data_IF_938676880185
#
_entry.id   IF_938676880185
#
_cell.length_a   1.000
_cell.length_b   1.000
_cell.length_c   1.000
_cell.angle_alpha   90.00
_cell.angle_beta   90.00
_cell.angle_gamma   90.00
#
_symmetry.space_group_name_H-M   'P 1'
#
loop_
_entity.id
_entity.type
_entity.pdbx_description
1 polymer ?
#
# COMPACT_ATOMS: atom_id res chain seq x y z
N UNK A 1 -6.98 -32.09 5.76
CA UNK A 1 -6.06 -30.81 4.91
C UNK A 1 -4.58 -30.83 5.94
N UNK A 2 -3.79 -30.48 5.06
CA UNK A 2 -2.72 -30.01 5.47
C UNK A 2 -2.46 -28.50 5.25
N UNK A 3 -1.50 -27.77 5.81
CA UNK A 3 -1.45 -26.06 6.22
C UNK A 3 -0.69 -26.19 4.91
N UNK A 4 0.17 -26.58 4.17
CA UNK A 4 0.42 -26.56 3.13
C UNK A 4 -0.52 -26.58 1.95
N UNK A 5 -1.50 -27.13 1.43
CA UNK A 5 -2.53 -27.41 0.93
C UNK A 5 -3.52 -26.31 0.82
N UNK A 6 -3.47 -25.66 2.20
CA UNK A 6 -4.68 -24.72 2.60
C UNK A 6 -4.17 -23.09 1.65
N UNK A 7 -2.46 -23.21 2.28
CA UNK A 7 -1.88 -21.93 1.46
C UNK A 7 -1.63 -22.40 -0.10
N UNK A 8 -1.59 -23.61 -0.74
CA UNK A 8 -1.70 -23.06 -2.13
C UNK A 8 -3.12 -23.33 -2.56
N UNK A 9 -3.97 -23.43 -1.86
CA UNK A 9 -5.48 -23.59 -2.22
C UNK A 9 -5.45 -21.60 -2.61
N UNK A 10 -5.57 -21.63 -1.45
CA UNK A 10 -5.72 -19.92 -1.19
C UNK A 10 -5.04 -18.78 -2.18
N UNK A 11 -3.65 -18.95 -2.04
CA UNK A 11 -2.92 -18.31 -3.09
C UNK A 11 -3.01 -18.77 -5.04
N UNK A 12 -3.44 -19.96 -4.79
CA UNK A 12 -3.81 -19.82 -6.58
C UNK A 12 -5.59 -19.32 -6.80
N UNK A 13 -6.76 -19.64 -5.68
CA UNK A 13 -7.92 -18.87 -6.05
C UNK A 13 -8.19 -17.41 -5.73
N UNK A 14 -7.10 -17.12 -5.05
CA UNK A 14 -6.95 -15.44 -4.62
C UNK A 14 -6.12 -14.64 -5.42
N UNK A 15 -5.44 -14.65 -6.65
CA UNK A 15 -4.53 -14.55 -7.28
C UNK A 15 -4.35 -13.25 -7.44
N UNK A 16 -5.27 -12.51 -7.19
CA UNK A 16 -5.75 -10.70 -7.30
C UNK A 16 -5.58 -10.01 -5.65
N UNK A 17 -4.87 -11.02 -4.99
CA UNK A 17 -4.94 -10.76 -3.24
C UNK A 17 -3.22 -10.27 -3.19
N UNK A 18 -2.77 -9.40 -2.71
CA UNK A 18 -1.70 -9.02 -3.17
C UNK A 18 -1.10 -8.46 -1.63
N UNK A 19 -0.17 -9.64 -0.59
CA UNK A 19 0.43 -8.80 0.67
C UNK A 19 1.41 -8.15 0.18
N UNK A 20 1.50 -6.67 0.24
CA UNK A 20 2.82 -5.89 0.56
C UNK A 20 3.51 -5.47 1.80
N UNK A 21 4.70 -5.97 1.97
CA UNK A 21 5.59 -5.52 3.06
C UNK A 21 6.85 -4.99 2.82
N UNK A 22 7.59 -4.57 3.75
CA UNK A 22 9.11 -4.01 3.25
C UNK A 22 10.16 -4.40 4.80
N UNK A 23 10.92 -4.54 4.38
CA UNK A 23 12.14 -4.42 5.67
C UNK A 23 11.96 -2.82 6.46
N UNK A 24 11.78 -2.12 5.75
CA UNK A 24 12.71 -0.66 6.50
C UNK A 24 11.17 -0.08 5.99
N UNK A 25 10.71 0.96 7.06
CA UNK A 25 10.01 2.07 6.09
C UNK A 25 10.69 3.05 5.50
N UNK A 26 9.10 3.67 4.52
CA UNK A 26 9.41 4.32 3.41
C UNK A 26 9.95 4.25 1.92
N UNK A 27 9.92 2.72 2.02
CA UNK A 27 10.22 1.95 0.50
C UNK A 27 9.38 2.16 -0.81
N UNK A 28 8.19 3.18 -0.22
CA UNK A 28 7.17 3.41 -1.17
C UNK A 28 5.74 1.92 -1.70
N UNK A 29 5.67 1.78 -0.39
CA UNK A 29 4.58 0.39 -0.05
C UNK A 29 3.45 0.77 -0.66
N UNK A 30 2.42 1.74 -0.50
CA UNK A 30 1.65 2.91 -1.08
C UNK A 30 1.81 2.97 -2.67
N UNK A 31 3.16 3.77 -2.87
CA UNK A 31 3.51 4.26 -4.14
C UNK A 31 3.24 2.69 -5.14
N UNK A 32 3.76 1.41 -4.14
CA UNK A 32 3.52 0.30 -5.74
C UNK A 32 1.98 -0.06 -5.67
N UNK A 33 1.37 0.13 -4.61
CA UNK A 33 -0.32 -0.15 -4.73
C UNK A 33 -0.85 0.38 -6.11
N UNK A 34 -0.84 2.33 -5.59
CA UNK A 34 -1.44 3.23 -6.75
C UNK A 34 -1.04 2.66 -7.93
N UNK A 35 0.65 2.52 -8.36
CA UNK A 35 1.28 2.53 -9.81
C UNK A 35 0.38 0.75 -10.30
N UNK A 36 0.33 -0.08 -9.11
CA UNK A 36 -0.40 -1.41 -9.65
C UNK A 36 -1.32 -1.16 -10.28
N UNK A 37 -2.30 -0.56 -9.12
CA UNK A 37 -3.72 0.00 -9.81
C UNK A 37 -4.07 0.78 -10.69
N UNK A 38 -2.94 1.86 -11.05
CA UNK A 38 -2.84 2.13 -12.49
C UNK A 38 -2.52 1.53 -13.74
N UNK A 39 -1.92 0.59 -13.69
CA UNK A 39 -1.30 -0.12 -14.54
C UNK A 39 -2.44 -1.24 -15.22
N UNK A 40 -3.19 -1.74 -14.00
CA UNK A 40 -4.26 -2.70 -14.42
C UNK A 40 -5.85 -1.62 -14.58
N UNK A 41 -5.85 -0.06 -14.66
CA UNK A 41 -6.74 0.76 -14.92
C UNK A 41 -7.85 0.85 -14.10
N UNK A 42 -7.42 0.44 -12.93
CA UNK A 42 -8.40 0.81 -11.20
C UNK A 42 -7.70 1.98 -10.63
N UNK A 43 -9.01 2.43 -9.83
CA UNK A 43 -8.67 3.85 -9.13
C UNK A 43 -8.22 2.65 -7.53
N UNK A 44 -7.52 3.30 -6.54
CA UNK A 44 -7.55 2.95 -5.48
C UNK A 44 -8.67 3.36 -4.50
N UNK A 45 -9.11 2.60 -3.51
CA UNK A 45 -10.08 2.96 -2.13
C UNK A 45 -9.41 2.18 -1.09
N UNK A 46 -8.74 3.01 0.16
CA UNK A 46 -8.21 2.88 0.75
C UNK A 46 -8.20 2.76 2.63
N UNK A 47 -8.95 1.65 2.88
CA UNK A 47 -8.98 1.84 5.00
C UNK A 47 -8.07 1.70 5.83
N UNK A 48 -8.21 2.24 6.53
CA UNK A 48 -6.92 2.09 7.40
C UNK A 48 -7.63 1.36 8.68
N UNK A 49 -6.15 0.25 9.34
CA UNK A 49 -7.21 -0.44 9.82
C UNK A 49 -5.80 -0.50 11.57
N UNK A 50 -5.81 -0.16 12.24
CA UNK A 50 -4.75 -0.07 13.45
C UNK A 50 -5.46 -0.02 15.08
N UNK A 51 -4.89 -0.05 15.78
CA UNK A 51 -5.42 -0.27 17.37
C UNK A 51 -5.98 -1.39 18.04
N UNK A 52 -7.25 -1.21 18.75
CA UNK A 52 -8.24 -2.27 19.40
C UNK A 52 -8.87 -2.32 18.09
N UNK A 53 -9.06 -3.61 17.92
CA UNK A 53 -10.21 -4.20 16.45
C UNK A 53 -11.82 -3.57 16.69
N UNK A 54 -12.41 -3.60 15.98
CA UNK A 54 -13.91 -3.31 15.72
C UNK A 54 -14.56 -3.65 14.44
N UNK A 55 -15.12 -4.81 14.10
CA UNK A 55 -15.61 -5.11 12.93
C UNK A 55 -16.38 -4.90 12.39
N UNK A 56 -17.27 -3.66 13.40
CA UNK A 56 -18.63 -2.66 12.98
C UNK A 56 -18.13 -1.76 12.41
N UNK A 57 -16.70 -0.91 13.01
CA UNK A 57 -16.40 0.05 12.04
C UNK A 57 -15.62 -0.42 11.43
N UNK A 58 -14.59 -1.24 10.54
CA UNK A 58 -14.67 -1.56 9.76
C UNK A 58 -15.29 -2.32 8.40
N UNK A 59 -16.79 -2.77 8.73
CA UNK A 59 -17.81 -2.67 8.31
C UNK A 59 -18.33 -1.37 7.73
N UNK A 60 -18.68 0.02 8.87
CA UNK A 60 -18.66 0.68 7.88
C UNK A 60 -17.55 1.42 7.36
N UNK A 61 -16.59 1.63 7.85
CA UNK A 61 -15.32 2.06 6.48
C UNK A 61 -15.78 1.39 5.36
N UNK A 62 -15.87 0.22 5.46
CA UNK A 62 -16.43 -0.37 3.54
C UNK A 62 -17.04 0.22 3.01
N UNK A 63 -18.36 0.36 4.07
CA UNK A 63 -19.54 1.12 3.31
C UNK A 63 -19.08 2.09 2.80
N UNK A 64 -18.10 3.37 3.60
CA UNK A 64 -17.82 4.56 3.30
C UNK A 64 -17.37 4.82 2.01
N UNK A 65 -16.30 3.86 1.68
CA UNK A 65 -15.38 3.79 0.67
C UNK A 65 -16.50 4.01 -0.53
N UNK A 66 -17.46 2.91 -0.68
CA UNK A 66 -18.47 3.27 -1.75
C UNK A 66 -17.87 2.11 -3.28
N UNK A 67 -17.17 0.93 -2.55
CA UNK A 67 -16.48 0.23 -3.44
C UNK A 67 -17.23 -0.53 -4.97
N UNK A 68 -16.71 -0.34 -5.68
CA UNK A 68 -17.02 -0.90 -7.03
C UNK A 68 -16.24 -2.12 -7.66
N UNK A 69 -16.18 -2.65 -8.32
CA UNK A 69 -15.22 -4.04 -9.35
C UNK A 69 -14.68 -2.91 -9.65
N UNK A 70 -14.14 -2.21 -10.53
CA UNK A 70 -13.05 -1.31 -11.01
C UNK A 70 -12.45 -0.56 -10.00
N UNK A 71 -12.33 -0.83 -8.19
CA UNK A 71 -11.57 -0.43 -7.40
C UNK A 71 -11.00 -1.52 -6.85
N UNK A 72 -9.06 -1.08 -6.54
CA UNK A 72 -8.74 -1.86 -5.93
C UNK A 72 -8.63 -1.65 -4.26
N UNK A 73 -8.93 -2.45 -3.86
CA UNK A 73 -9.58 -2.19 -1.84
C UNK A 73 -7.56 -2.45 -1.34
N UNK A 74 -7.36 -1.28 -0.70
CA UNK A 74 -6.23 -1.11 -0.51
C UNK A 74 -6.37 -1.09 1.18
N UNK A 75 -6.17 -1.96 1.75
CA UNK A 75 -6.09 -1.90 3.40
C UNK A 75 -4.92 -1.48 3.87
N UNK A 76 -4.50 -0.64 4.62
CA UNK A 76 -3.33 0.11 5.18
C UNK A 76 -3.60 -0.72 6.51
N UNK A 77 -2.64 -2.16 6.84
CA UNK A 77 -2.13 -2.51 8.76
C UNK A 77 -1.07 -1.69 9.45
N UNK A 78 -1.99 -0.95 10.26
CA UNK A 78 -0.97 -0.50 11.35
C UNK A 78 -1.03 -1.34 12.78
N UNK A 79 -0.22 -0.93 13.52
CA UNK A 79 -0.20 -1.75 14.64
C UNK A 79 -1.40 -1.76 15.32
N UNK A 80 -1.86 -3.29 15.81
CA UNK A 80 -3.03 -3.66 16.40
C UNK A 80 -2.75 -4.34 17.55
N UNK A 81 -3.50 -4.29 18.75
CA UNK A 81 -3.63 -4.92 20.61
C UNK A 81 -4.57 -6.19 20.30
N UNK A 82 -5.25 -6.65 18.71
CA UNK A 82 -6.00 -7.62 19.08
C UNK A 82 -5.84 -8.08 17.44
N UNK A 83 -4.39 -8.60 17.20
CA UNK A 83 -4.21 -9.18 15.85
C UNK A 83 -5.08 -10.66 15.19
N UNK A 84 -5.37 -11.89 16.13
CA UNK A 84 -6.62 -12.58 16.22
C UNK A 84 -7.84 -11.95 15.48
N UNK A 85 -8.23 -10.93 16.10
CA UNK A 85 -9.25 -10.50 15.36
C UNK A 85 -9.35 -9.66 14.32
N UNK A 86 -8.03 -9.20 13.90
CA UNK A 86 -8.04 -9.08 12.60
C UNK A 86 -7.76 -9.60 11.67
N UNK A 87 -6.64 -10.40 12.16
CA UNK A 87 -6.70 -11.97 11.12
C UNK A 87 -8.28 -12.79 10.55
N UNK A 88 -9.11 -12.69 11.44
CA UNK A 88 -9.95 -13.41 11.14
C UNK A 88 -10.97 -12.62 10.87
N UNK A 89 -11.17 -10.79 10.45
CA UNK A 89 -11.45 -10.03 9.80
C UNK A 89 -11.48 -10.42 8.23
N UNK A 90 -10.04 -10.21 8.06
CA UNK A 90 -9.46 -10.51 6.58
C UNK A 90 -9.93 -11.77 6.10
N UNK A 91 -9.18 -13.01 6.45
CA UNK A 91 -10.24 -13.92 6.57
C UNK A 91 -11.73 -13.79 5.81
N UNK A 92 -12.56 -13.92 6.58
CA UNK A 92 -14.24 -13.40 6.39
C UNK A 92 -14.06 -12.41 5.16
N UNK A 93 -13.41 -11.25 5.26
CA UNK A 93 -13.70 -10.81 3.92
C UNK A 93 -12.96 -10.69 3.00
N UNK A 94 -11.95 -11.40 2.84
CA UNK A 94 -11.28 -11.69 1.92
C UNK A 94 -11.61 -13.43 0.86
N UNK A 95 -11.47 -13.89 1.68
CA UNK A 95 -11.87 -15.79 1.62
C UNK A 95 -13.35 -15.51 1.46
N UNK A 96 -13.89 -15.51 2.22
CA UNK A 96 -15.83 -15.25 2.25
C UNK A 96 -16.51 -15.07 1.58
N UNK A 97 -15.78 -13.32 0.88
CA UNK A 97 -16.09 -12.17 0.26
C UNK A 97 -17.21 -11.35 1.11
N UNK A 98 -17.32 -11.86 2.23
CA UNK A 98 -18.14 -11.34 3.45
C UNK A 98 -17.76 -11.13 4.64
N UNK A 99 -18.42 -10.11 5.36
CA UNK A 99 -17.78 -9.66 7.10
C UNK A 99 -19.14 -9.42 7.52
N UNK A 100 -19.34 -9.92 9.00
CA UNK A 100 -20.75 -9.34 9.61
C UNK A 100 -20.42 -9.41 10.91
N UNK A 101 -21.23 -8.34 11.44
CA UNK A 101 -21.13 -8.14 12.82
C UNK A 101 -22.53 -7.75 13.51
N UNK A 102 -23.23 -8.83 14.74
CA UNK A 102 -24.69 -8.32 15.23
C UNK A 102 -25.42 -8.04 13.95
N UNK A 103 -26.29 -6.57 13.50
CA UNK A 103 -26.95 -6.44 12.32
C UNK A 103 -25.93 -5.94 11.33
N UNK A 104 -24.61 -5.67 11.33
CA UNK A 104 -24.21 -4.94 10.40
C UNK A 104 -23.46 -6.47 9.05
N UNK A 105 -23.34 -5.91 7.94
CA UNK A 105 -22.74 -6.83 6.85
C UNK A 105 -22.34 -6.40 6.12
N UNK A 106 -21.36 -6.47 5.41
CA UNK A 106 -20.46 -6.04 4.41
C UNK A 106 -20.58 -7.27 2.98
N UNK A 107 -20.71 -7.24 1.96
CA UNK A 107 -20.02 -8.19 0.87
C UNK A 107 -19.04 -7.67 0.20
N UNK A 108 -17.60 -7.88 -0.24
CA UNK A 108 -16.78 -7.19 -1.11
C UNK A 108 -17.28 -7.41 -2.63
N UNK A 109 -17.44 -5.91 -3.08
CA UNK A 109 -17.42 -5.47 -4.49
C UNK A 109 -16.17 -6.08 -5.56
N UNK A 110 -15.13 -5.68 -5.35
CA UNK A 110 -14.02 -6.24 -6.13
C UNK A 110 -12.96 -7.42 -5.64
N UNK A 111 -12.65 -8.33 -6.82
CA UNK A 111 -11.82 -9.12 -5.98
C UNK A 111 -10.20 -8.67 -5.87
N UNK A 112 -9.92 -7.40 -6.24
CA UNK A 112 -8.58 -6.49 -6.34
C UNK A 112 -8.13 -6.00 -4.63
N UNK A 113 -7.63 -6.85 -3.62
CA UNK A 113 -7.08 -6.50 -3.10
C UNK A 113 -5.58 -6.66 -2.17
N UNK A 114 -5.17 -5.00 -2.00
CA UNK A 114 -3.78 -5.18 -1.63
C UNK A 114 -3.84 -5.07 0.22
N UNK A 115 -3.20 -5.93 0.46
CA UNK A 115 -3.05 -5.54 2.37
C UNK A 115 -1.33 -5.08 2.31
N UNK A 116 -1.29 -4.13 2.78
CA UNK A 116 -0.01 -3.00 3.08
C UNK A 116 -0.09 -3.43 4.89
N UNK A 117 1.41 -3.80 4.92
CA UNK A 117 1.75 -4.17 6.37
C UNK A 117 2.72 -3.54 6.56
N UNK A 118 2.56 -2.06 8.08
CA UNK A 118 3.17 -1.63 8.25
C UNK A 118 4.50 -2.59 8.78
N UNK A 119 5.79 -1.79 9.14
CA UNK A 119 7.02 -2.17 9.75
C UNK A 119 6.81 -2.19 11.12
N UNK A 120 7.13 -3.22 12.01
CA UNK A 120 6.91 -3.50 13.47
C UNK A 120 8.49 -3.57 13.76
N UNK A 121 8.83 -4.08 14.90
CA UNK A 121 9.83 -4.44 15.36
C UNK A 121 9.74 -5.60 15.47
N UNK A 122 10.87 -6.49 14.95
CA UNK A 122 10.94 -8.16 15.04
C UNK A 122 9.64 -8.70 13.55
N UNK A 123 9.11 -8.06 12.68
CA UNK A 123 8.19 -8.11 11.97
C UNK A 123 7.01 -9.19 13.20
N UNK A 124 6.74 -8.60 14.11
CA UNK A 124 5.84 -8.95 15.07
C UNK A 124 4.20 -9.00 14.45
N UNK A 125 3.86 -7.78 13.55
CA UNK A 125 3.15 -7.44 13.24
C UNK A 125 2.34 -8.63 12.27
N UNK A 126 3.82 -8.62 11.29
CA UNK A 126 2.99 -9.57 10.05
C UNK A 126 3.14 -10.75 10.02
N UNK A 127 3.55 -11.57 11.33
CA UNK A 127 3.83 -12.64 11.97
C UNK A 127 2.72 -12.98 13.03
N UNK A 128 1.76 -12.27 13.35
CA UNK A 128 0.72 -12.35 13.74
C UNK A 128 -0.39 -12.35 12.92
N UNK A 129 -0.51 -12.39 11.84
CA UNK A 129 -1.85 -12.01 10.76
C UNK A 129 -1.31 -13.51 9.48
N UNK A 130 -1.43 -14.42 10.71
CA UNK A 130 -1.28 -15.92 9.47
C UNK A 130 -2.26 -16.47 8.22
N UNK A 131 -3.35 -15.51 7.90
CA UNK A 131 -4.31 -15.17 6.74
C UNK A 131 -3.10 -14.59 5.50
N UNK A 132 -2.47 -13.37 6.10
CA UNK A 132 -1.86 -13.17 5.03
C UNK A 132 -0.45 -13.66 4.52
N UNK A 133 -0.32 -14.86 5.14
CA UNK A 133 0.76 -16.07 4.35
C UNK A 133 0.07 -17.03 3.59
N UNK A 134 -0.91 -17.03 3.54
CA UNK A 134 -1.70 -17.85 2.41
C UNK A 134 -1.66 -16.84 0.91
N UNK A 135 -1.70 -15.74 0.69
CA UNK A 135 -1.71 -14.99 -0.51
C UNK A 135 -0.12 -15.12 -1.12
N UNK A 136 -0.48 -14.25 -2.45
CA UNK A 136 0.76 -14.25 -2.60
C UNK A 136 1.47 -12.49 -2.10
N UNK A 137 2.71 -12.57 -1.77
CA UNK A 137 3.48 -11.75 -1.16
C UNK A 137 4.39 -10.99 -1.56
N UNK A 138 4.30 -9.82 -1.50
CA UNK A 138 5.84 -8.77 -2.28
C UNK A 138 6.42 -8.05 -1.32
N UNK A 139 7.69 -9.00 -1.06
CA UNK A 139 8.29 -7.93 -0.18
C UNK A 139 9.19 -6.32 -0.82
N UNK A 140 9.09 -5.51 -0.03
CA UNK A 140 10.39 -4.27 -0.92
C UNK A 140 11.54 -4.65 0.11
N UNK A 141 12.65 -4.73 -0.26
CA UNK A 141 14.35 -4.32 -0.21
C UNK A 141 14.94 -3.18 -0.62
N UNK A 142 15.43 -1.88 -0.20
CA UNK A 142 16.50 -1.17 -0.22
C UNK A 142 17.30 -1.67 -0.89
N UNK A 143 17.07 -1.34 -2.26
CA UNK A 143 18.29 -1.65 -3.23
C UNK A 143 19.20 -0.36 -3.53
N UNK A 144 20.38 -0.30 -3.20
CA UNK A 144 20.77 1.45 -3.16
C UNK A 144 20.19 2.73 -4.30
N UNK A 145 18.99 3.13 -3.76
CA UNK A 145 18.49 3.78 -4.67
C UNK A 145 18.08 3.43 -6.37
N UNK A 146 18.39 2.13 -6.38
CA UNK A 146 18.11 1.88 -8.30
C UNK A 146 16.53 2.24 -8.08
N UNK A 147 15.63 1.63 -7.01
CA UNK A 147 13.99 1.95 -7.34
C UNK A 147 13.72 3.10 -7.11
N UNK A 148 14.73 4.83 -6.96
CA UNK A 148 14.26 5.63 -6.67
C UNK A 148 13.59 6.47 -7.53
N UNK A 149 12.23 6.89 -7.53
CA UNK A 149 11.86 7.47 -8.36
C UNK A 149 11.63 9.03 -7.91
N UNK A 150 11.80 10.10 -8.88
CA UNK A 150 11.61 11.55 -8.70
C UNK A 150 10.31 12.15 -10.03
N UNK A 151 10.19 12.72 -9.67
CA UNK A 151 9.36 13.80 -10.24
C UNK A 151 10.47 14.33 -11.18
N UNK A 152 9.81 14.15 -12.45
CA UNK A 152 10.62 14.88 -14.01
C UNK A 152 10.18 15.87 -14.18
N UNK A 153 9.30 16.59 -13.56
CA UNK A 153 8.56 18.33 -13.46
C UNK A 153 9.92 19.07 -13.31
N UNK A 154 10.50 19.86 -13.74
CA UNK A 154 11.16 21.01 -12.70
C UNK A 154 10.73 21.90 -11.96
N UNK A 155 10.15 22.52 -12.05
CA UNK A 155 9.45 22.96 -11.02
C UNK A 155 8.27 21.98 -9.95
N UNK A 156 8.74 20.61 -9.89
CA UNK A 156 8.17 19.76 -8.58
C UNK A 156 9.32 20.30 -7.66
N UNK A 157 8.73 20.53 -6.20
CA UNK A 157 9.41 20.84 -5.12
C UNK A 157 10.97 19.98 -4.90
N UNK A 158 10.81 18.46 -5.29
CA UNK A 158 11.98 17.53 -5.33
C UNK A 158 13.21 18.73 -6.24
N UNK A 159 12.46 18.35 -7.93
CA UNK A 159 12.91 18.72 -8.60
C UNK A 159 13.96 20.69 -8.25
N UNK A 160 12.93 21.65 -7.51
CA UNK A 160 13.44 22.61 -7.42
C UNK A 160 14.60 22.85 -5.91
N UNK A 161 14.43 21.99 -5.09
CA UNK A 161 15.50 21.95 -4.68
C UNK A 161 16.67 21.15 -4.72
N UNK A 162 16.77 19.91 -5.88
CA UNK A 162 17.83 19.26 -6.60
C UNK A 162 18.32 20.56 -7.25
N UNK A 163 18.01 21.70 -8.59
CA UNK A 163 18.62 22.24 -9.09
C UNK A 163 19.36 23.59 -7.95
N UNK A 164 18.95 23.82 -6.96
CA UNK A 164 19.91 24.44 -6.06
C UNK A 164 21.17 23.86 -5.43
N UNK A 165 20.50 22.73 -4.96
CA UNK A 165 21.69 22.00 -4.41
C UNK A 165 23.12 22.10 -5.15
N UNK A 166 22.50 21.73 -6.63
CA UNK A 166 23.29 21.40 -7.86
C UNK A 166 23.99 22.72 -8.47
N UNK A 167 23.33 24.16 -8.42
CA UNK A 167 24.20 25.03 -8.66
C UNK A 167 24.86 25.72 -7.66
N UNK A 168 24.95 25.48 -6.05
CA UNK A 168 25.63 25.54 -4.81
C UNK A 168 26.74 25.03 -4.97
N UNK A 169 26.56 23.06 -5.30
CA UNK A 169 27.82 22.65 -5.88
C UNK A 169 28.71 22.77 -7.08
N UNK A 170 28.20 23.89 -7.50
CA UNK A 170 28.87 24.54 -9.07
C UNK A 170 29.36 25.97 -8.33
N UNK A 171 29.03 26.47 -7.38
CA UNK A 171 29.26 27.83 -7.01
C UNK A 171 28.40 28.40 -8.02
N UNK A 172 27.45 27.94 -8.55
CA UNK A 172 27.01 29.32 -9.42
C UNK A 172 25.36 29.94 -8.81
N UNK A 173 25.22 29.30 -7.63
CA UNK A 173 23.97 29.54 -6.90
C UNK A 173 23.45 31.22 -6.93
N UNK A 174 25.13 32.21 -6.37
CA UNK A 174 24.80 33.81 -6.19
C UNK A 174 25.27 34.47 -7.93
N UNK A 175 25.07 33.54 -8.91
CA UNK A 175 26.22 34.10 -9.92
C UNK A 175 24.90 34.03 -11.26
N UNK A 176 24.30 33.40 -11.29
CA UNK A 176 23.30 32.92 -12.65
C UNK A 176 21.72 32.70 -11.81
N UNK A 177 20.61 33.13 -12.42
CA UNK A 177 19.34 32.70 -12.10
C UNK A 177 19.06 31.33 -12.21
N UNK A 178 18.08 30.86 -11.52
CA UNK A 178 17.39 28.93 -11.86
C UNK A 178 16.09 29.28 -12.36
N UNK A 179 15.97 29.22 -13.57
CA UNK A 179 14.20 28.95 -14.28
C UNK A 179 14.02 27.86 -14.34
N UNK A 180 12.33 27.89 -13.93
CA UNK A 180 11.81 27.43 -13.56
C UNK A 180 10.88 26.30 -14.52
N UNK A 181 10.39 27.17 -16.03
CA UNK A 181 9.66 27.80 -16.50
C UNK A 181 10.01 28.20 -18.31
N UNK A 182 9.52 28.42 -18.77
CA UNK A 182 9.36 28.98 -19.94
C UNK A 182 10.87 28.21 -21.00
N UNK A 183 11.11 28.65 -21.84
CA UNK A 183 12.29 28.28 -23.00
C UNK A 183 14.06 27.65 -22.40
N UNK A 184 14.25 28.84 -21.29
CA UNK A 184 15.27 28.88 -20.47
C UNK A 184 15.49 27.84 -19.14
N UNK A 185 13.75 26.82 -19.07
CA UNK A 185 14.12 26.27 -17.84
C UNK A 185 15.11 25.28 -17.53
N UNK A 186 15.64 25.12 -16.55
CA UNK A 186 16.76 23.84 -15.78
C UNK A 186 15.70 22.52 -16.66
N UNK A 187 16.91 21.72 -16.94
CA UNK A 187 16.24 20.28 -16.81
C UNK A 187 15.96 19.54 -15.61
N UNK A 188 15.55 18.72 -15.81
CA UNK A 188 14.63 17.53 -13.95
C UNK A 188 16.46 16.90 -14.03
#
# INVERSE_FOLDING_TARGET
MTETFLKECLRNHWSNVLVITSDVPGLGKTELIHRQARDDGMSVATMHVSGKINIGSIIQNLHDLNLKEYNMLHIDVGITSTPSELDAALFQLIVLGHLSTGSMAYTLETKHVCIEISNTVGQTLCNSLPTTTCFRRKNLDWNNYYDMKVSTEVNSPVQVVCQYLKALENGTLDRNDIYFTGSSAAKP
#
